data_IF_649855554279
#
_entry.id   IF_649855554279
#
_cell.length_a   1.000
_cell.length_b   1.000
_cell.length_c   1.000
_cell.angle_alpha   90.00
_cell.angle_beta   90.00
_cell.angle_gamma   90.00
#
_symmetry.space_group_name_H-M   'P 1'
#
loop_
_entity.id
_entity.type
_entity.pdbx_description
1 polymer ?
#
# COMPACT_ATOMS: atom_id res chain seq x y z
N UNK A 1 -25.46 36.56 42.78
CA UNK A 1 -24.01 36.00 42.83
C UNK A 1 -24.20 34.61 41.72
N UNK A 2 -23.50 34.36 40.89
CA UNK A 2 -23.41 33.16 40.66
C UNK A 2 -22.18 33.66 39.15
N UNK A 3 -21.06 32.39 39.81
CA UNK A 3 -19.62 33.07 39.00
C UNK A 3 -20.04 31.70 38.09
N UNK A 4 -19.80 32.23 36.83
CA UNK A 4 -19.55 31.75 35.74
C UNK A 4 -18.38 31.10 35.32
N UNK A 5 -18.79 29.63 35.62
CA UNK A 5 -17.58 28.39 35.72
C UNK A 5 -16.47 28.43 34.30
N UNK A 6 -15.60 28.82 34.39
CA UNK A 6 -14.65 28.92 32.83
C UNK A 6 -14.26 27.62 32.55
N UNK A 7 -14.63 26.69 32.00
CA UNK A 7 -13.88 25.68 31.10
C UNK A 7 -12.94 25.68 30.74
N UNK A 8 -12.05 24.84 31.82
CA UNK A 8 -10.75 24.18 31.37
C UNK A 8 -10.57 23.64 29.97
N UNK A 9 -10.42 23.91 28.94
CA UNK A 9 -10.50 23.74 27.46
C UNK A 9 -9.10 22.72 27.86
N UNK A 10 -9.56 21.54 28.17
CA UNK A 10 -7.72 20.22 28.28
C UNK A 10 -7.35 20.90 26.64
N UNK A 11 -5.62 21.61 27.22
CA UNK A 11 -4.48 21.31 26.11
C UNK A 11 -4.26 19.86 25.77
N UNK A 12 -4.70 19.54 25.20
CA UNK A 12 -4.23 18.41 24.22
C UNK A 12 -2.68 18.48 23.89
N UNK A 13 -2.31 17.50 24.64
CA UNK A 13 -0.26 17.21 24.31
C UNK A 13 -0.47 16.48 22.99
N UNK A 14 -0.32 17.89 22.17
CA UNK A 14 0.29 17.70 21.01
C UNK A 14 1.45 17.55 20.62
N UNK A 15 1.64 15.72 21.01
CA UNK A 15 3.21 15.37 20.86
C UNK A 15 4.16 15.82 19.62
N UNK A 16 4.81 16.49 19.93
CA UNK A 16 5.36 17.24 18.88
C UNK A 16 6.94 16.00 18.27
N UNK A 17 6.15 15.12 17.26
CA UNK A 17 6.71 13.96 16.73
C UNK A 17 7.79 14.99 15.58
N UNK A 18 9.36 14.81 16.28
CA UNK A 18 10.47 15.42 15.35
C UNK A 18 10.49 14.82 13.63
N UNK A 19 10.39 15.80 13.51
CA UNK A 19 10.01 15.73 11.69
C UNK A 19 11.18 14.39 11.61
N UNK A 20 10.71 13.77 10.85
CA UNK A 20 11.69 12.07 9.94
C UNK A 20 12.18 13.15 9.23
N UNK A 21 13.31 12.29 8.75
CA UNK A 21 14.22 13.10 7.99
C UNK A 21 13.72 12.10 6.80
N UNK A 22 13.56 13.05 5.64
CA UNK A 22 12.83 11.98 4.55
C UNK A 22 14.05 11.83 3.58
N UNK A 23 14.16 10.35 3.79
CA UNK A 23 15.06 9.65 3.50
C UNK A 23 15.18 9.65 2.01
N UNK A 24 15.72 9.93 0.93
CA UNK A 24 16.34 9.96 -0.22
C UNK A 24 16.47 8.39 -0.79
N UNK A 25 15.28 7.62 -1.53
CA UNK A 25 16.07 6.03 -1.77
C UNK A 25 15.41 6.21 -3.52
N UNK A 26 17.13 6.17 -4.13
CA UNK A 26 16.79 6.31 -5.41
C UNK A 26 16.29 4.72 -6.12
N UNK A 27 16.47 3.61 -5.32
CA UNK A 27 16.28 2.28 -6.18
C UNK A 27 15.28 1.56 -4.55
N UNK A 28 14.64 1.37 -4.79
CA UNK A 28 13.35 0.35 -4.22
C UNK A 28 12.68 -0.79 -4.74
N UNK A 29 11.90 -1.36 -4.01
CA UNK A 29 10.99 -2.80 -4.34
C UNK A 29 9.64 -2.41 -3.98
N UNK A 30 8.86 -2.54 -4.89
CA UNK A 30 7.35 -2.45 -4.99
C UNK A 30 6.49 -3.64 -4.86
N UNK A 31 5.96 -3.89 -3.45
CA UNK A 31 5.56 -5.43 -2.99
C UNK A 31 3.97 -4.97 -3.62
N UNK A 32 3.20 -5.56 -4.15
CA UNK A 32 1.72 -5.62 -5.09
C UNK A 32 1.00 -6.87 -4.42
N UNK A 33 0.37 -6.90 -3.55
CA UNK A 33 -0.18 -8.07 -2.50
C UNK A 33 -1.84 -8.03 -3.36
N UNK A 34 -2.02 -8.47 -4.36
CA UNK A 34 -3.47 -8.77 -4.87
C UNK A 34 -4.28 -9.65 -4.63
N UNK A 35 -4.71 -9.80 -3.66
CA UNK A 35 -6.41 -10.67 -3.12
C UNK A 35 -7.19 -10.75 -4.17
N UNK A 36 -8.65 -11.24 -3.94
CA UNK A 36 -9.75 -11.32 -4.47
C UNK A 36 -10.37 -9.89 -3.85
N UNK A 37 -10.46 -9.74 -2.79
CA UNK A 37 -11.00 -8.57 -1.79
C UNK A 37 -10.19 -7.31 -1.93
N UNK A 38 -8.97 -7.11 -1.92
CA UNK A 38 -7.94 -6.20 -1.81
C UNK A 38 -6.76 -6.30 -2.49
N UNK A 39 -6.45 -4.95 -2.83
CA UNK A 39 -4.92 -4.80 -3.58
C UNK A 39 -4.43 -3.86 -2.21
N UNK A 40 -3.10 -4.02 -2.06
CA UNK A 40 -2.10 -3.51 -0.92
C UNK A 40 -0.85 -3.31 -1.74
N UNK A 41 -0.64 -2.36 -1.28
CA UNK A 41 0.85 -1.62 -2.19
C UNK A 41 1.89 -1.29 -1.09
N UNK A 42 3.04 -1.43 -1.09
CA UNK A 42 3.70 -1.98 -0.33
C UNK A 42 5.39 -0.84 -0.56
N UNK A 43 5.74 0.06 -0.42
CA UNK A 43 6.93 0.29 -1.03
C UNK A 43 8.33 0.05 -0.31
N UNK A 44 9.14 -0.43 -0.38
CA UNK A 44 10.31 -0.34 0.98
C UNK A 44 11.97 -0.43 0.16
N UNK A 45 12.71 -0.46 0.51
CA UNK A 45 14.30 -0.31 0.56
C UNK A 45 14.52 -1.32 -0.18
N UNK A 46 16.02 -1.80 -0.59
CA UNK A 46 16.57 -2.70 -0.81
C UNK A 46 16.58 -3.71 0.64
N UNK A 47 16.91 -3.14 1.67
CA UNK A 47 17.29 -3.29 2.78
C UNK A 47 15.61 -3.83 3.93
N UNK A 48 14.35 -3.49 2.67
CA UNK A 48 13.49 -4.49 3.37
C UNK A 48 12.61 -3.53 4.30
N UNK A 49 13.05 -2.16 4.54
CA UNK A 49 12.33 -1.06 5.67
C UNK A 49 10.99 -0.81 4.55
N UNK A 50 10.06 -0.31 5.35
CA UNK A 50 8.98 0.06 4.54
C UNK A 50 8.64 1.91 4.60
N UNK A 51 8.50 2.08 3.39
CA UNK A 51 8.84 3.80 3.28
C UNK A 51 7.64 4.00 3.00
N UNK A 52 6.54 3.45 2.74
CA UNK A 52 5.46 3.67 2.42
C UNK A 52 4.16 2.54 1.67
N UNK A 53 3.11 2.66 2.28
CA UNK A 53 2.10 1.66 2.32
C UNK A 53 0.85 2.10 1.69
N UNK A 54 -0.03 1.83 0.56
CA UNK A 54 -1.59 2.06 0.76
C UNK A 54 -2.33 0.73 0.44
N UNK A 55 -3.29 1.11 0.95
CA UNK A 55 -4.25 0.17 0.86
C UNK A 55 -5.60 0.64 -0.48
N UNK A 56 -6.54 -0.34 -0.78
CA UNK A 56 -7.43 0.06 -1.32
C UNK A 56 -8.67 0.67 -0.06
N UNK A 57 -8.54 -0.05 1.27
CA UNK A 57 -9.32 0.52 2.28
C UNK A 57 -8.93 1.99 2.55
N UNK A 58 -7.59 2.31 2.70
CA UNK A 58 -6.98 3.71 3.01
C UNK A 58 -7.55 4.53 2.06
N UNK A 59 -7.68 4.28 0.67
CA UNK A 59 -7.55 4.91 -0.37
C UNK A 59 -9.71 5.33 -0.44
N UNK A 60 -10.28 4.96 1.11
CA UNK A 60 -11.76 5.25 1.14
C UNK A 60 -12.79 4.04 0.76
N UNK A 61 -12.00 3.19 -0.13
CA UNK A 61 -13.35 2.08 -1.00
C UNK A 61 -13.52 1.08 -0.27
N UNK A 62 -14.78 0.95 -0.29
CA UNK A 62 -15.18 0.28 0.98
C UNK A 62 -16.47 -1.12 0.23
N UNK A 63 -16.50 -2.02 0.99
CA UNK A 63 -17.12 -3.95 0.58
C UNK A 63 -16.52 -3.62 -1.11
N UNK A 64 -17.75 -4.29 -1.84
CA UNK A 64 -17.68 -4.91 -2.97
C UNK A 64 -16.20 -4.14 -3.94
N UNK A 65 -16.34 -2.90 -3.53
CA UNK A 65 -15.55 -1.77 -4.66
C UNK A 65 -13.94 -1.76 -4.37
N UNK A 66 -14.09 -2.60 -3.23
CA UNK A 66 -12.48 -2.43 -2.41
C UNK A 66 -11.64 -3.29 -3.33
N UNK A 67 -12.34 -4.64 -3.77
CA UNK A 67 -11.40 -5.44 -5.27
C UNK A 67 -11.38 -5.49 -6.55
N UNK A 68 -12.01 -3.94 -6.89
CA UNK A 68 -12.22 -3.74 -8.40
C UNK A 68 -10.90 -3.36 -8.75
N UNK A 69 -10.57 -3.08 -9.88
CA UNK A 69 -9.35 -2.92 -10.63
C UNK A 69 -9.22 -1.41 -10.79
N UNK A 70 -10.32 -0.86 -11.00
CA UNK A 70 -10.25 0.59 -10.18
C UNK A 70 -9.69 0.73 -9.46
N UNK A 71 -9.95 0.45 -7.87
CA UNK A 71 -9.97 0.68 -6.68
C UNK A 71 -7.90 0.29 -6.23
N UNK A 72 -7.71 -0.80 -7.03
CA UNK A 72 -5.98 -1.14 -7.43
C UNK A 72 -5.24 -0.24 -7.74
N UNK A 73 -5.78 0.69 -9.13
CA UNK A 73 -4.84 1.46 -9.74
C UNK A 73 -4.88 3.20 -8.90
N UNK A 74 -5.83 3.17 -7.97
CA UNK A 74 -5.95 4.23 -7.21
C UNK A 74 -4.88 4.38 -6.00
N UNK A 75 -5.19 3.02 -5.36
CA UNK A 75 -4.10 2.49 -4.56
C UNK A 75 -2.69 2.44 -5.06
N UNK A 76 -2.23 2.44 -6.03
CA UNK A 76 -0.97 2.51 -6.62
C UNK A 76 -0.16 3.46 -7.37
N UNK A 77 -1.48 4.56 -7.44
CA UNK A 77 -0.95 5.88 -7.92
C UNK A 77 -0.39 6.69 -6.93
N UNK A 78 -1.51 6.54 -5.52
CA UNK A 78 -1.17 7.37 -4.09
C UNK A 78 0.03 6.47 -3.37
N UNK A 79 0.23 5.59 -3.48
CA UNK A 79 1.42 4.83 -2.93
C UNK A 79 2.52 5.24 -4.05
N UNK A 80 2.69 5.58 -5.26
CA UNK A 80 3.96 5.71 -6.18
C UNK A 80 4.43 7.19 -6.01
N UNK A 81 3.04 7.95 -5.71
CA UNK A 81 3.46 9.40 -5.94
C UNK A 81 4.39 10.15 -4.61
N UNK A 82 3.52 9.46 -3.94
CA UNK A 82 4.36 9.23 -2.40
C UNK A 82 6.02 8.97 -2.53
N UNK A 83 6.52 8.06 -3.21
CA UNK A 83 7.52 7.86 -3.81
C UNK A 83 8.72 8.39 -4.39
N UNK A 84 7.84 8.84 -5.80
CA UNK A 84 8.45 10.05 -6.66
C UNK A 84 8.88 11.23 -6.17
N UNK A 85 7.67 11.33 -5.01
CA UNK A 85 8.48 12.81 -4.24
C UNK A 85 9.54 12.52 -3.34
N UNK A 86 9.34 11.58 -2.67
CA UNK A 86 11.12 11.01 -1.90
C UNK A 86 12.35 10.80 -3.22
N UNK A 87 12.68 10.51 -4.68
CA UNK A 87 13.37 10.61 -5.42
C UNK A 87 13.99 9.21 -5.85
N UNK A 88 12.91 8.66 -5.46
CA UNK A 88 12.96 6.76 -6.39
C UNK A 88 12.65 6.80 -7.38
N UNK A 89 13.30 6.35 -8.94
CA UNK A 89 13.67 6.48 -9.90
C UNK A 89 13.59 4.96 -10.51
N UNK A 90 14.14 4.22 -9.77
CA UNK A 90 13.89 2.37 -9.60
C UNK A 90 13.73 1.55 -9.35
N UNK A 91 12.57 0.50 -9.38
CA UNK A 91 12.15 0.37 -8.93
C UNK A 91 11.97 -1.76 -9.30
N UNK A 92 12.05 -2.43 -8.17
CA UNK A 92 11.39 -4.09 -8.76
C UNK A 92 9.94 -4.31 -8.19
N UNK A 93 9.35 -4.76 -9.16
CA UNK A 93 7.97 -5.24 -8.60
C UNK A 93 7.91 -6.49 -8.47
N UNK A 94 7.49 -6.87 -7.43
CA UNK A 94 6.93 -8.09 -6.45
C UNK A 94 5.81 -8.27 -6.55
N UNK A 95 5.26 -9.59 -6.72
CA UNK A 95 3.60 -9.40 -7.60
C UNK A 95 3.34 -10.71 -6.56
N UNK A 96 1.93 -10.97 -5.80
CA UNK A 96 1.59 -11.87 -4.32
C UNK A 96 0.07 -12.05 -4.79
N UNK A 97 -0.08 -13.13 -5.24
CA UNK A 97 -1.59 -13.61 -5.55
C UNK A 97 -1.98 -12.89 -7.03
N UNK A 98 -3.36 -13.62 -7.11
CA UNK A 98 -3.98 -13.95 -8.19
C UNK A 98 -5.31 -13.43 -8.44
N UNK A 99 -5.40 -12.27 -7.72
CA UNK A 99 -6.52 -10.97 -7.43
C UNK A 99 -6.87 -10.20 -8.54
N UNK A 100 -7.64 -9.79 -9.02
CA UNK A 100 -8.06 -8.66 -9.94
C UNK A 100 -7.77 -7.60 -10.12
N UNK A 101 -6.68 -6.88 -9.01
CA UNK A 101 -5.84 -5.74 -8.77
C UNK A 101 -4.40 -5.77 -9.55
N UNK A 102 -4.46 -7.20 -9.85
CA UNK A 102 -2.59 -7.50 -10.24
C UNK A 102 -2.32 -6.36 -12.06
N UNK A 103 -2.98 -6.37 -12.84
CA UNK A 103 -2.89 -5.66 -14.05
C UNK A 103 -2.97 -4.45 -13.92
N UNK A 104 -3.99 -4.11 -13.02
CA UNK A 104 -4.36 -2.70 -13.07
C UNK A 104 -3.17 -2.05 -12.17
N UNK A 105 -2.75 -2.65 -11.29
CA UNK A 105 -1.57 -1.77 -10.49
C UNK A 105 -0.15 -2.06 -11.03
N UNK A 106 -0.09 -3.13 -12.17
CA UNK A 106 1.34 -3.25 -13.22
C UNK A 106 1.28 -2.09 -14.17
N UNK A 107 -0.06 -1.51 -14.71
CA UNK A 107 -0.75 -0.89 -15.28
C UNK A 107 -0.15 1.32 -14.85
N UNK A 108 -0.48 1.11 -13.64
CA UNK A 108 -0.50 2.10 -12.95
C UNK A 108 1.04 2.77 -12.34
N UNK A 109 2.09 1.56 -12.56
CA UNK A 109 3.37 1.71 -12.08
C UNK A 109 4.19 1.91 -13.16
N UNK A 110 3.50 1.18 -14.71
CA UNK A 110 4.50 1.70 -15.70
C UNK A 110 3.68 2.79 -15.76
N UNK A 111 2.59 3.45 -15.88
CA UNK A 111 2.29 5.25 -16.16
C UNK A 111 3.01 5.88 -15.46
N UNK A 112 3.38 5.84 -14.20
CA UNK A 112 3.99 6.83 -13.07
C UNK A 112 5.75 7.37 -13.37
N UNK A 113 6.17 6.43 -14.66
CA UNK A 113 7.32 7.27 -15.20
C UNK A 113 8.77 6.31 -14.34
N UNK A 114 8.18 5.37 -13.19
CA UNK A 114 9.17 4.99 -12.87
C UNK A 114 10.06 3.70 -13.51
N UNK A 115 11.77 3.35 -13.57
CA UNK A 115 11.94 2.60 -14.40
C UNK A 115 12.11 1.39 -13.98
N UNK A 116 10.93 0.36 -14.68
CA UNK A 116 11.40 -1.22 -13.47
C UNK A 116 12.65 -1.89 -14.25
N UNK A 117 13.12 -2.62 -13.34
CA UNK A 117 14.29 -3.14 -13.38
C UNK A 117 13.99 -5.10 -13.85
N UNK A 118 13.19 -5.43 -13.00
CA UNK A 118 11.79 -6.68 -13.13
C UNK A 118 10.81 -6.67 -12.72
N UNK A 119 10.14 -7.51 -13.07
CA UNK A 119 9.21 -8.12 -12.65
C UNK A 119 8.74 -9.43 -12.35
N UNK A 120 8.54 -9.97 -10.85
CA UNK A 120 8.80 -11.35 -10.72
C UNK A 120 7.54 -11.21 -9.62
N UNK A 121 6.43 -12.83 -9.76
CA UNK A 121 5.67 -13.24 -9.44
C UNK A 121 6.27 -14.02 -8.02
N UNK A 122 5.67 -13.43 -6.62
CA UNK A 122 6.06 -14.20 -5.93
C UNK A 122 4.78 -14.94 -5.13
N UNK A 123 3.97 -15.30 -5.68
CA UNK A 123 2.69 -16.35 -5.33
C UNK A 123 3.24 -17.62 -4.82
N UNK A 124 2.79 -17.71 -3.64
CA UNK A 124 3.46 -18.98 -2.92
C UNK A 124 2.85 -20.03 -3.18
N UNK A 125 3.58 -21.34 -3.93
CA UNK A 125 2.95 -22.47 -4.86
C UNK A 125 3.32 -23.27 -3.30
N UNK A 126 2.33 -23.98 -2.50
CA UNK A 126 2.62 -24.97 -1.49
C UNK A 126 2.84 -26.28 -2.21
N UNK A 127 4.00 -27.04 -1.75
CA UNK A 127 4.44 -28.56 -2.08
C UNK A 127 3.02 -29.39 -0.95
N UNK A 128 1.99 -29.68 -1.70
CA UNK A 128 1.23 -30.47 -0.51
C UNK A 128 1.39 -30.15 0.55
N UNK A 129 1.29 -29.08 1.57
CA UNK A 129 1.08 -28.42 2.88
C UNK A 129 -0.09 -28.70 3.54
N UNK A 130 -0.66 -27.71 4.27
CA UNK A 130 -1.79 -27.59 5.17
C UNK A 130 -3.12 -27.88 3.76
N UNK A 131 -4.08 -28.68 4.31
CA UNK A 131 -5.14 -29.23 3.61
C UNK A 131 -5.96 -27.68 3.16
N UNK A 132 -6.78 -27.35 2.50
CA UNK A 132 -7.27 -26.18 2.15
C UNK A 132 -8.34 -26.35 2.93
N UNK A 133 -9.13 -25.04 3.26
CA UNK A 133 -10.76 -25.01 3.57
C UNK A 133 -11.38 -25.75 2.57
N UNK A 134 -12.36 -25.87 3.29
CA UNK A 134 -13.85 -26.72 2.48
C UNK A 134 -14.26 -26.22 1.52
N UNK A 135 -14.73 -26.55 0.08
CA UNK A 135 -15.15 -26.08 -0.85
C UNK A 135 -16.48 -25.41 -0.18
N UNK A 136 -16.96 -23.98 -0.77
CA UNK A 136 -18.15 -23.15 -0.05
C UNK A 136 -19.19 -23.82 -0.89
N UNK A 137 -20.30 -24.24 0.20
CA UNK A 137 -22.17 -24.67 -0.62
C UNK A 137 -22.37 -23.92 -0.95
N UNK A 138 -22.11 -22.51 -0.98
CA UNK A 138 -22.94 -21.36 -1.79
C UNK A 138 -23.55 -21.58 -3.20
#
# INVERSE_FOLDING_TARGET
>A
MAKTLRRYSSIRNRRIRSRKSVRKIPKGIIHVQASFNNTIVTVTDVGGRVVTSASAGACGFKGRRRGTPFAAQTTTENAIRTVVDQGMHRAVVLVKGVGRGRDAALRAIFRSGVRLHFLRDRTPLPHNGCRPPKKRRT
#
